data_IF_516986562181
#
_entry.id   IF_516986562181
#
_cell.length_a   1.000
_cell.length_b   1.000
_cell.length_c   1.000
_cell.angle_alpha   90.00
_cell.angle_beta   90.00
_cell.angle_gamma   90.00
#
_symmetry.space_group_name_H-M   'P 1'
#
loop_
_entity.id
_entity.type
_entity.pdbx_description
1 polymer ?
#
# COMPACT_ATOMS: atom_id res chain seq x y z
N UNK A 1 -19.68 11.23 -39.03
CA UNK A 1 -18.59 11.04 -39.73
C UNK A 1 -17.66 11.46 -40.29
N UNK A 2 -16.52 12.11 -39.36
CA UNK A 2 -15.80 13.49 -40.16
C UNK A 2 -13.97 12.84 -38.98
N UNK A 3 -13.30 12.07 -40.38
CA UNK A 3 -12.11 11.45 -40.13
C UNK A 3 -11.09 12.96 -40.11
N UNK A 4 -10.61 13.38 -39.43
CA UNK A 4 -9.44 14.42 -39.22
C UNK A 4 -8.02 13.67 -39.34
N UNK A 5 -7.45 13.80 -40.78
CA UNK A 5 -6.20 13.21 -40.74
C UNK A 5 -5.49 14.01 -40.70
N UNK A 6 -4.34 13.29 -39.35
CA UNK A 6 -3.41 14.16 -38.78
C UNK A 6 -1.81 13.83 -39.28
N UNK A 7 -1.54 14.87 -40.02
CA UNK A 7 -0.41 14.92 -41.08
C UNK A 7 1.40 15.23 -39.99
N UNK A 8 1.81 14.44 -39.69
CA UNK A 8 3.32 14.71 -38.93
C UNK A 8 4.22 15.22 -39.80
N UNK A 9 4.70 15.92 -39.37
CA UNK A 9 6.18 16.25 -40.63
C UNK A 9 7.10 15.65 -39.84
N UNK A 10 8.08 15.32 -40.94
CA UNK A 10 9.58 14.18 -40.75
C UNK A 10 10.22 15.29 -39.89
N UNK A 11 11.61 14.35 -39.06
CA UNK A 11 12.47 15.85 -38.63
C UNK A 11 13.52 15.76 -39.50
N UNK A 12 13.78 16.76 -39.69
CA UNK A 12 15.28 16.97 -40.35
C UNK A 12 16.71 16.07 -39.40
N UNK A 13 16.87 15.30 -40.15
CA UNK A 13 18.56 14.72 -39.84
C UNK A 13 20.05 16.02 -39.75
N UNK A 14 20.19 16.19 -38.91
CA UNK A 14 21.65 17.24 -38.30
C UNK A 14 22.73 16.36 -38.26
N UNK A 15 23.54 16.12 -39.51
CA UNK A 15 24.61 15.44 -39.57
C UNK A 15 25.81 16.33 -38.57
N UNK A 16 25.76 15.72 -37.49
CA UNK A 16 26.63 16.91 -36.58
C UNK A 16 28.18 15.70 -36.65
N UNK A 17 28.99 16.24 -37.57
CA UNK A 17 30.38 15.78 -37.78
C UNK A 17 31.16 15.76 -35.83
N UNK A 18 31.26 14.34 -35.70
CA UNK A 18 32.67 14.56 -34.32
C UNK A 18 34.30 14.85 -34.09
N UNK A 19 34.05 15.61 -33.72
CA UNK A 19 35.46 16.28 -33.37
C UNK A 19 36.54 15.45 -32.99
N UNK A 20 37.48 14.88 -33.40
CA UNK A 20 38.03 13.80 -32.59
C UNK A 20 39.26 14.88 -31.83
N UNK A 21 38.76 14.83 -30.70
CA UNK A 21 39.77 15.48 -29.64
C UNK A 21 40.27 14.50 -28.70
N UNK A 22 41.76 14.36 -28.90
CA UNK A 22 42.94 13.69 -28.45
C UNK A 22 43.00 13.81 -26.66
N UNK A 23 43.00 12.80 -26.15
CA UNK A 23 42.69 13.00 -24.46
C UNK A 23 44.55 13.21 -23.95
N UNK A 24 44.51 13.52 -22.49
CA UNK A 24 45.67 13.69 -22.49
C UNK A 24 45.88 12.89 -20.83
N UNK A 25 46.99 12.23 -21.22
CA UNK A 25 47.44 11.01 -20.64
C UNK A 25 47.32 11.41 -19.05
N UNK A 26 46.51 11.36 -18.13
CA UNK A 26 46.57 11.72 -16.99
C UNK A 26 46.87 10.64 -16.09
N UNK A 27 47.80 10.06 -15.67
CA UNK A 27 47.83 8.53 -14.69
C UNK A 27 47.95 8.94 -13.88
N UNK A 28 47.39 8.42 -12.96
CA UNK A 28 47.16 8.62 -11.39
C UNK A 28 45.86 9.13 -10.38
N UNK A 29 45.12 8.10 -10.32
CA UNK A 29 43.96 8.39 -9.10
C UNK A 29 43.09 7.60 -9.18
N UNK A 30 42.68 6.19 -9.78
CA UNK A 30 41.58 5.53 -9.86
C UNK A 30 41.01 4.65 -8.69
N UNK A 31 42.19 4.85 -7.54
CA UNK A 31 41.71 4.13 -6.25
C UNK A 31 40.95 4.92 -5.41
N UNK A 32 41.47 5.89 -5.62
CA UNK A 32 40.26 6.96 -4.98
C UNK A 32 38.33 6.74 -4.97
N UNK A 33 37.97 6.31 -6.25
CA UNK A 33 36.77 6.53 -6.97
C UNK A 33 36.17 5.04 -6.60
N UNK A 34 36.45 4.28 -6.67
CA UNK A 34 36.16 3.19 -6.53
C UNK A 34 35.50 2.65 -5.14
N UNK A 35 36.20 3.14 -4.03
CA UNK A 35 36.01 2.91 -2.73
C UNK A 35 33.97 4.04 -2.16
N UNK A 36 34.03 4.93 -2.70
CA UNK A 36 33.23 5.90 -2.78
C UNK A 36 31.76 5.08 -3.62
N UNK A 37 31.63 4.62 -4.27
CA UNK A 37 30.83 3.76 -5.33
C UNK A 37 30.36 2.85 -4.24
N UNK A 38 30.96 1.81 -3.80
CA UNK A 38 31.06 0.63 -2.94
C UNK A 38 30.14 0.97 -1.60
N UNK A 39 30.78 1.96 -1.10
CA UNK A 39 29.97 2.54 -0.09
C UNK A 39 28.06 2.96 -0.06
N UNK A 40 28.28 3.69 -1.48
CA UNK A 40 27.11 3.89 -1.31
C UNK A 40 26.06 3.10 -2.37
N UNK A 41 26.72 2.14 -2.44
CA UNK A 41 25.84 0.86 -3.46
C UNK A 41 25.05 -0.12 -2.03
N UNK A 42 26.23 -0.48 -0.92
CA UNK A 42 26.01 -1.18 0.47
C UNK A 42 24.69 -0.09 0.76
N UNK A 43 25.53 1.23 1.26
CA UNK A 43 24.33 1.79 1.94
C UNK A 43 22.35 1.74 1.47
N UNK A 44 22.41 2.08 0.15
CA UNK A 44 21.16 1.79 -0.67
C UNK A 44 20.62 0.67 -0.35
N UNK A 45 21.39 -0.41 -0.31
CA UNK A 45 20.94 -1.67 -0.21
C UNK A 45 20.83 -2.21 1.49
N UNK A 46 21.07 -1.63 2.33
CA UNK A 46 21.15 -1.33 3.55
C UNK A 46 19.34 -0.65 3.80
N UNK A 47 19.24 0.22 2.97
CA UNK A 47 18.15 1.57 3.17
C UNK A 47 16.86 0.51 2.09
N UNK A 48 16.87 -0.26 1.64
CA UNK A 48 16.18 -0.98 0.98
C UNK A 48 15.73 -2.05 1.73
N UNK A 49 16.42 -2.51 2.60
CA UNK A 49 15.93 -4.26 3.50
C UNK A 49 15.22 -3.24 4.39
N UNK A 50 15.52 -2.43 5.51
CA UNK A 50 14.91 -1.86 6.23
C UNK A 50 13.30 -1.48 6.11
N UNK A 51 13.12 -0.85 4.69
CA UNK A 51 12.26 0.03 4.17
C UNK A 51 10.99 -1.67 3.78
N UNK A 52 11.43 -2.12 2.95
CA UNK A 52 10.96 -4.19 3.23
C UNK A 52 10.25 -4.69 3.89
N UNK A 53 11.23 -4.84 5.53
CA UNK A 53 11.04 -5.22 6.78
C UNK A 53 9.83 -4.57 7.33
N UNK A 54 9.89 -3.24 7.25
CA UNK A 54 8.82 -2.42 7.39
C UNK A 54 7.67 -2.35 7.20
N UNK A 55 7.58 -2.88 5.76
CA UNK A 55 6.07 -3.21 4.67
C UNK A 55 5.74 -4.62 4.99
N UNK A 56 6.53 -5.46 5.45
CA UNK A 56 6.34 -6.89 5.09
C UNK A 56 4.93 -7.25 6.00
N UNK A 57 5.72 -6.44 7.62
CA UNK A 57 4.70 -7.28 8.86
C UNK A 57 3.93 -6.35 8.85
N UNK A 58 3.01 -4.79 8.27
CA UNK A 58 1.96 -4.68 8.42
C UNK A 58 0.84 -5.38 7.25
N UNK A 59 1.89 -5.49 5.97
CA UNK A 59 1.41 -6.08 4.73
C UNK A 59 0.73 -7.36 5.48
N UNK A 60 1.65 -8.76 5.84
CA UNK A 60 0.88 -9.74 6.88
C UNK A 60 -0.24 -9.49 7.49
N UNK A 61 0.23 -8.79 8.44
CA UNK A 61 -0.98 -8.65 9.46
C UNK A 61 -2.29 -8.28 8.97
N UNK A 62 -2.51 -7.48 8.39
CA UNK A 62 -3.54 -6.97 7.51
C UNK A 62 -4.16 -8.15 6.24
N UNK A 63 -3.34 -8.77 5.69
CA UNK A 63 -3.78 -9.78 4.95
C UNK A 63 -4.35 -11.16 5.85
N UNK A 64 -3.42 -11.22 7.07
CA UNK A 64 -4.37 -12.41 8.09
C UNK A 64 -5.84 -11.65 8.44
N UNK A 65 -5.42 -11.01 8.61
CA UNK A 65 -6.46 -10.22 9.85
C UNK A 65 -8.40 -10.32 8.49
N UNK A 66 -7.57 -9.86 7.55
CA UNK A 66 -8.87 -10.06 6.47
C UNK A 66 -9.16 -11.38 5.76
N UNK A 67 -8.30 -12.63 5.84
CA UNK A 67 -8.52 -13.99 5.58
C UNK A 67 -9.15 -14.59 7.09
N UNK A 68 -8.91 -14.22 7.82
CA UNK A 68 -9.54 -14.72 9.73
C UNK A 68 -10.93 -14.08 9.22
N UNK A 69 -11.56 -12.94 9.19
CA UNK A 69 -13.28 -12.39 8.53
C UNK A 69 -14.17 -14.19 7.79
N UNK A 70 -13.24 -14.26 6.90
CA UNK A 70 -13.81 -15.07 6.04
C UNK A 70 -14.84 -16.52 6.82
N UNK A 71 -13.99 -17.24 7.72
CA UNK A 71 -15.10 -18.11 8.57
C UNK A 71 -15.88 -17.61 9.53
N UNK A 72 -15.73 -16.40 9.65
CA UNK A 72 -16.88 -15.66 10.74
C UNK A 72 -17.58 -15.29 9.59
N UNK A 73 -18.19 -15.16 8.32
CA UNK A 73 -18.75 -14.24 7.34
C UNK A 73 -19.34 -15.67 7.09
N UNK A 74 -19.15 -16.78 7.19
CA UNK A 74 -19.92 -18.26 6.76
C UNK A 74 -20.99 -18.41 8.30
N UNK A 75 -19.72 -17.85 9.26
CA UNK A 75 -20.60 -18.10 10.21
C UNK A 75 -21.83 -17.01 10.67
N UNK A 76 -21.60 -15.82 10.54
CA UNK A 76 -22.55 -14.77 10.84
C UNK A 76 -24.19 -15.39 9.58
N UNK A 77 -23.43 -15.90 8.36
CA UNK A 77 -24.59 -16.17 7.36
C UNK A 77 -25.40 -17.33 8.02
N UNK A 78 -25.11 -17.72 8.32
CA UNK A 78 -25.49 -19.68 9.01
C UNK A 78 -26.14 -19.26 10.49
N UNK A 79 -26.35 -18.18 10.78
CA UNK A 79 -26.77 -18.15 11.90
C UNK A 79 -27.66 -17.37 12.08
N UNK A 80 -27.38 -16.13 12.02
CA UNK A 80 -28.49 -15.15 11.65
C UNK A 80 -29.63 -15.20 10.82
N UNK A 81 -30.64 -14.15 11.25
CA UNK A 81 -31.87 -14.32 10.39
C UNK A 81 -31.12 -13.52 8.99
N UNK A 82 -32.16 -13.77 7.85
CA UNK A 82 -31.74 -13.36 6.16
C UNK A 82 -31.42 -11.53 6.33
N UNK A 83 -32.24 -11.10 7.13
CA UNK A 83 -32.00 -9.54 6.91
C UNK A 83 -30.83 -9.08 7.32
N UNK A 84 -30.47 -9.43 9.35
CA UNK A 84 -29.94 -8.98 10.07
C UNK A 84 -28.67 -9.56 9.03
N UNK A 85 -28.10 -10.96 8.72
CA UNK A 85 -27.08 -11.50 8.15
C UNK A 85 -27.13 -10.76 6.94
N UNK A 86 -27.42 -10.28 6.11
CA UNK A 86 -27.55 -9.39 4.87
C UNK A 86 -26.48 -8.07 5.23
N UNK A 87 -27.24 -7.57 5.85
CA UNK A 87 -26.23 -6.03 6.94
C UNK A 87 -24.83 -6.73 6.88
N UNK A 88 -24.82 -7.55 8.23
CA UNK A 88 -23.27 -7.68 8.81
C UNK A 88 -22.73 -8.23 7.98
N UNK A 89 -23.30 -9.51 7.09
CA UNK A 89 -22.06 -9.85 5.87
C UNK A 89 -21.50 -8.90 5.14
N UNK A 90 -22.79 -7.91 4.59
CA UNK A 90 -21.74 -6.84 3.65
C UNK A 90 -21.01 -6.07 4.36
N UNK A 91 -20.78 -5.55 5.60
CA UNK A 91 -20.34 -4.43 5.91
C UNK A 91 -18.97 -5.24 6.38
N UNK A 92 -19.16 -6.99 6.65
CA UNK A 92 -17.59 -7.48 6.95
C UNK A 92 -16.77 -7.80 5.73
N UNK A 93 -17.77 -8.16 4.75
CA UNK A 93 -17.09 -8.49 3.30
C UNK A 93 -16.33 -7.64 2.95
N UNK A 94 -16.91 -6.17 2.90
CA UNK A 94 -16.34 -4.93 2.56
C UNK A 94 -14.77 -4.62 2.90
N UNK A 95 -15.00 -5.08 4.51
CA UNK A 95 -13.93 -4.90 5.27
C UNK A 95 -12.82 -5.96 5.22
N UNK A 96 -12.56 -6.97 5.09
CA UNK A 96 -12.25 -7.71 4.74
C UNK A 96 -11.45 -7.87 3.33
N UNK A 97 -12.44 -7.21 2.26
CA UNK A 97 -12.08 -6.95 0.82
C UNK A 97 -10.77 -5.69 1.09
N UNK A 98 -11.43 -4.64 1.54
CA UNK A 98 -10.59 -3.46 1.82
C UNK A 98 -9.31 -4.23 2.44
N UNK A 99 -9.09 -4.94 3.57
CA UNK A 99 -8.02 -5.40 4.30
C UNK A 99 -6.48 -6.22 3.23
N UNK A 100 -7.46 -7.22 2.97
CA UNK A 100 -7.15 -7.99 1.54
C UNK A 100 -6.18 -7.20 0.66
N UNK A 101 -6.82 -6.26 0.25
CA UNK A 101 -6.57 -5.16 -0.91
C UNK A 101 -4.98 -4.54 -0.60
N UNK A 102 -5.16 -3.88 0.97
CA UNK A 102 -4.46 -2.85 1.62
C UNK A 102 -3.33 -3.87 1.90
N UNK A 103 -3.59 -5.37 2.26
CA UNK A 103 -2.48 -5.84 2.88
C UNK A 103 -1.54 -6.64 1.88
N UNK A 104 -2.41 -7.04 0.39
CA UNK A 104 -1.34 -7.61 -0.77
C UNK A 104 -0.93 -6.82 -1.74
N UNK A 105 -1.13 -5.20 -1.38
CA UNK A 105 -0.37 -4.07 -1.99
C UNK A 105 0.63 -3.87 -0.92
N UNK A 106 0.69 -3.76 -0.31
CA UNK A 106 1.73 -3.43 0.80
C UNK A 106 2.30 -4.41 0.63
N UNK A 107 3.09 -6.13 0.78
CA UNK A 107 3.40 -6.89 0.55
C UNK A 107 4.23 -7.16 -1.03
N UNK A 108 3.20 -6.71 -2.31
CA UNK A 108 3.95 -6.46 -3.22
C UNK A 108 4.54 -4.95 -3.56
N UNK A 109 5.16 -4.11 -2.18
CA UNK A 109 5.66 -3.02 -2.43
C UNK A 109 4.89 -2.25 -3.83
N UNK A 110 3.03 -1.87 -4.19
CA UNK A 110 2.73 -1.45 -4.81
C UNK A 110 1.87 -0.01 -3.85
N UNK A 111 2.27 1.45 -4.71
CA UNK A 111 2.50 2.78 -4.26
C UNK A 111 0.83 2.81 -3.96
N UNK A 112 -0.17 2.56 -4.43
CA UNK A 112 -1.42 2.66 -4.57
C UNK A 112 -2.28 2.11 -3.44
N UNK A 113 -1.75 1.82 -1.77
CA UNK A 113 -2.37 1.66 -0.94
C UNK A 113 -2.85 1.93 0.25
N UNK A 114 -2.56 3.45 0.01
CA UNK A 114 -3.43 4.72 0.82
C UNK A 114 -4.74 4.32 0.62
N UNK A 115 -5.81 4.75 -0.65
CA UNK A 115 -6.86 4.44 -0.55
C UNK A 115 -7.68 3.32 0.03
N UNK A 116 -7.19 1.99 -0.55
CA UNK A 116 -7.95 0.63 0.44
C UNK A 116 -7.34 1.23 1.85
N UNK A 117 -6.37 1.02 2.22
CA UNK A 117 -6.23 1.10 3.59
C UNK A 117 -7.15 2.32 4.58
N UNK A 118 -7.15 3.83 4.00
CA UNK A 118 -8.37 5.19 4.68
C UNK A 118 -9.91 4.22 4.18
N UNK A 119 -10.11 3.06 3.29
CA UNK A 119 -11.49 2.47 3.59
C UNK A 119 -11.55 1.54 4.42
N UNK A 120 -10.58 0.93 4.64
CA UNK A 120 -10.41 -0.55 5.80
C UNK A 120 -10.61 0.59 7.19
N UNK A 121 -9.87 1.58 7.23
CA UNK A 121 -9.81 2.38 8.79
C UNK A 121 -11.07 2.55 9.00
N UNK A 122 -11.72 3.37 8.18
CA UNK A 122 -13.31 3.83 8.33
C UNK A 122 -14.50 2.79 8.57
N UNK A 123 -14.40 1.29 7.81
CA UNK A 123 -15.04 0.39 7.72
C UNK A 123 -14.89 -0.07 9.24
N UNK A 124 -13.62 -0.38 9.51
CA UNK A 124 -13.49 -0.68 11.08
C UNK A 124 -13.91 0.22 12.23
N UNK A 125 -14.13 1.15 11.95
CA UNK A 125 -14.56 2.30 12.80
C UNK A 125 -16.06 2.51 13.19
N UNK A 126 -16.58 2.04 11.47
CA UNK A 126 -17.98 2.16 11.36
C UNK A 126 -18.59 0.59 12.00
N UNK A 127 -17.72 -0.16 12.23
CA UNK A 127 -17.79 -1.51 12.59
C UNK A 127 -18.27 -1.47 13.77
N UNK A 128 -16.98 -1.31 14.66
CA UNK A 128 -16.83 -0.99 16.08
C UNK A 128 -17.74 -0.03 16.94
N UNK A 129 -17.84 1.23 16.02
CA UNK A 129 -19.39 1.95 16.07
C UNK A 129 -20.75 1.30 16.74
N UNK A 130 -21.04 0.65 15.69
CA UNK A 130 -22.12 -0.41 15.12
C UNK A 130 -22.19 -1.10 16.33
N UNK A 131 -21.47 -2.26 16.42
CA UNK A 131 -21.65 -3.21 17.69
C UNK A 131 -21.29 -2.58 18.86
N UNK A 132 -21.17 -1.54 19.35
CA UNK A 132 -21.47 -1.15 20.82
C UNK A 132 -23.07 -0.29 20.72
N UNK A 133 -23.33 0.69 19.89
CA UNK A 133 -24.54 1.10 19.84
C UNK A 133 -25.22 -0.14 19.85
N UNK A 134 -25.24 -1.57 19.39
CA UNK A 134 -26.34 -2.43 19.35
C UNK A 134 -26.25 -3.54 19.94
N UNK A 135 -25.51 -3.61 21.00
CA UNK A 135 -25.15 -4.35 21.86
C UNK A 135 -25.90 -3.96 23.07
N UNK A 136 -26.87 -5.36 23.67
CA UNK A 136 -27.30 -5.04 24.86
C UNK A 136 -26.48 -4.96 26.14
N UNK A 137 -26.77 -4.47 27.47
CA UNK A 137 -26.08 -4.74 28.74
C UNK A 137 -25.98 -5.65 29.15
N UNK A 138 -24.40 -6.62 29.44
CA UNK A 138 -24.35 -7.36 29.74
C UNK A 138 -23.14 -8.11 29.09
N UNK A 139 -23.33 -9.47 28.85
CA UNK A 139 -22.03 -10.07 27.77
C UNK A 139 -21.98 -9.81 26.21
N UNK A 140 -22.95 -9.18 25.74
CA UNK A 140 -22.85 -8.99 24.37
C UNK A 140 -21.85 -7.40 24.61
N UNK A 141 -22.09 -6.74 25.25
CA UNK A 141 -21.15 -5.24 25.47
C UNK A 141 -20.13 -5.93 25.60
N UNK A 142 -19.81 -6.72 26.77
CA UNK A 142 -18.29 -6.59 27.20
C UNK A 142 -17.53 -7.30 25.75
N UNK A 143 -17.76 -8.42 25.25
CA UNK A 143 -18.06 -8.95 24.12
C UNK A 143 -17.76 -8.14 22.83
N UNK A 144 -18.33 -7.11 22.63
CA UNK A 144 -18.11 -6.26 21.68
C UNK A 144 -16.65 -4.65 22.16
N UNK A 145 -17.04 -4.25 23.20
CA UNK A 145 -15.93 -3.89 23.54
C UNK A 145 -14.51 -4.28 23.63
N UNK A 146 -14.55 -6.14 24.00
CA UNK A 146 -13.05 -6.68 23.60
C UNK A 146 -13.08 -6.88 22.18
N UNK A 147 -13.49 -6.99 21.46
CA UNK A 147 -13.30 -6.96 19.88
C UNK A 147 -13.13 -5.47 19.30
N UNK A 148 -14.11 -4.65 19.94
CA UNK A 148 -13.15 -2.98 19.67
C UNK A 148 -12.01 -2.73 20.03
N UNK A 149 -11.73 -3.20 21.00
CA UNK A 149 -10.25 -2.57 21.74
C UNK A 149 -9.03 -3.85 21.69
N UNK A 150 -9.48 -4.93 20.95
CA UNK A 150 -8.43 -6.06 20.63
C UNK A 150 -8.12 -6.51 19.11
N UNK A 151 -9.19 -5.67 18.33
CA UNK A 151 -8.99 -6.14 17.03
C UNK A 151 -9.19 -4.72 16.31
N UNK A 152 -10.63 -4.29 16.42
CA UNK A 152 -11.09 -3.15 15.39
C UNK A 152 -10.12 -1.83 15.50
N UNK A 153 -10.07 -0.84 16.63
CA UNK A 153 -9.48 -0.15 17.21
C UNK A 153 -7.96 0.28 16.38
N UNK A 154 -7.61 -1.04 16.88
CA UNK A 154 -5.99 -1.60 16.44
C UNK A 154 -5.54 -1.70 15.24
N UNK A 155 -6.28 -2.24 14.21
CA UNK A 155 -6.32 -2.30 12.78
C UNK A 155 -6.96 -1.05 12.08
N UNK A 156 -7.75 -0.23 12.46
CA UNK A 156 -8.14 0.85 12.46
C UNK A 156 -7.53 2.00 12.13
N UNK A 157 -6.22 1.83 13.61
CA UNK A 157 -5.16 2.88 13.81
C UNK A 157 -4.08 2.48 12.57
N UNK A 158 -3.65 0.90 12.79
CA UNK A 158 -2.55 1.02 11.53
C UNK A 158 -2.93 1.35 10.01
N UNK A 159 -4.27 1.34 9.62
CA UNK A 159 -4.70 1.42 8.43
C UNK A 159 -4.48 2.96 7.72
N UNK A 160 -5.42 3.80 8.87
CA UNK A 160 -5.05 5.27 8.98
C UNK A 160 -3.79 6.09 8.78
N UNK A 161 -3.19 4.93 10.10
CA UNK A 161 -1.56 5.51 9.80
C UNK A 161 -0.49 4.79 8.36
N UNK A 162 -0.96 3.86 7.90
CA UNK A 162 -1.02 3.74 6.28
C UNK A 162 -0.96 4.39 5.18
N UNK A 163 -2.75 5.22 5.70
CA UNK A 163 -3.32 5.92 4.98
C UNK A 163 -2.57 7.51 4.82
N UNK A 164 -2.65 7.84 5.98
CA UNK A 164 -1.70 9.12 6.18
C UNK A 164 -0.09 9.57 5.71
N UNK A 165 0.52 8.28 5.11
CA UNK A 165 1.96 8.56 5.28
C UNK A 165 1.91 9.37 3.59
N UNK A 166 2.73 10.34 3.88
CA UNK A 166 3.47 11.08 2.69
C UNK A 166 3.70 10.13 1.13
N UNK A 167 2.73 10.43 -0.16
CA UNK A 167 3.90 9.68 -1.13
C UNK A 167 4.93 10.06 -1.49
N UNK A 168 5.80 9.43 -1.70
CA UNK A 168 7.27 9.99 -2.51
C UNK A 168 6.96 10.09 -3.54
N UNK A 169 7.17 11.73 -3.22
CA UNK A 169 7.61 12.04 -5.20
C UNK A 169 8.31 11.60 -5.80
N UNK A 170 7.65 11.20 -6.93
CA UNK A 170 8.41 10.39 -7.68
C UNK A 170 9.38 11.56 -8.49
N UNK A 171 10.81 11.08 -8.20
CA UNK A 171 12.05 11.32 -8.91
C UNK A 171 11.26 12.16 -10.36
N UNK A 172 11.83 13.25 -10.49
CA UNK A 172 11.13 14.14 -11.87
C UNK A 172 12.05 13.12 -12.42
N UNK A 173 11.71 13.08 -13.93
CA UNK A 173 12.77 12.62 -14.62
C UNK A 173 13.61 13.49 -15.35
N UNK A 174 15.41 13.44 -14.72
CA UNK A 174 16.13 14.07 -15.38
C UNK A 174 15.69 14.47 -16.53
N UNK A 175 15.50 15.79 -17.30
CA UNK A 175 15.52 15.61 -18.52
C UNK A 175 17.02 16.19 -18.82
N UNK A 176 18.03 15.15 -19.92
CA UNK A 176 18.65 15.45 -20.56
C UNK A 176 18.81 16.05 -22.03
#
# INVERSE_FOLDING_TARGET
MTLLAYNSPAPHASCHRPSISTPPTRIGTGRRRQSKILTHAGRRRQSRTLTDAGRRRPGKILTGAGLALLPWLGYLAGTLPPAEAAAWVTLDTLEATALLITGTRLLRGAPRHRTPAAAAALLLLTDACLDLATATPGTELTTALAMAIGAELPLAALCATLAARPAHPAAAPHSH
#
